data_IF_486256781151
#
_entry.id   IF_486256781151
#
_cell.length_a   1.000
_cell.length_b   1.000
_cell.length_c   1.000
_cell.angle_alpha   90.00
_cell.angle_beta   90.00
_cell.angle_gamma   90.00
#
_symmetry.space_group_name_H-M   'P 1'
#
loop_
_entity.id
_entity.type
_entity.pdbx_description
1 polymer ?
#
# COMPACT_ATOMS: atom_id res chain seq x y z
N UNK A 1 5.57 9.62 -0.40
CA UNK A 1 5.72 8.29 0.64
C UNK A 1 5.42 7.34 -0.77
N UNK A 2 6.19 6.44 -1.55
CA UNK A 2 5.77 5.66 -2.04
C UNK A 2 6.39 4.49 -1.20
N UNK A 3 5.09 3.20 -1.05
CA UNK A 3 5.91 1.40 -0.57
C UNK A 3 5.38 0.45 -1.02
N UNK A 4 5.64 -0.54 -0.81
CA UNK A 4 5.11 -2.06 -1.38
C UNK A 4 4.93 -2.73 -0.01
N UNK A 5 4.08 -3.80 0.39
CA UNK A 5 4.07 -4.74 1.07
C UNK A 5 5.02 -4.16 2.65
N UNK A 6 4.48 -3.20 3.21
CA UNK A 6 4.71 -2.90 4.49
C UNK A 6 3.41 -2.64 5.24
N UNK A 7 3.66 -2.27 6.74
CA UNK A 7 2.55 -1.50 7.51
C UNK A 7 2.90 -0.84 8.55
N UNK A 8 2.40 -0.47 9.23
CA UNK A 8 3.15 0.69 10.43
C UNK A 8 2.51 0.06 11.57
N UNK A 9 3.37 -0.11 12.61
CA UNK A 9 3.08 -0.96 13.51
C UNK A 9 3.27 0.66 14.95
N UNK A 10 2.72 1.14 14.79
CA UNK A 10 2.54 2.14 15.80
C UNK A 10 1.25 2.61 15.47
N UNK A 11 0.57 3.21 16.91
CA UNK A 11 -0.65 3.28 17.42
C UNK A 11 -1.20 4.76 17.28
N UNK A 12 -0.31 5.84 16.73
CA UNK A 12 -0.65 7.13 16.88
C UNK A 12 0.83 8.08 16.04
N UNK A 13 0.64 9.00 15.43
CA UNK A 13 1.64 9.58 14.90
C UNK A 13 1.23 10.94 13.95
N UNK A 14 1.99 11.50 14.69
CA UNK A 14 1.59 13.14 13.90
C UNK A 14 3.21 13.88 13.37
N UNK A 15 3.12 13.75 12.55
CA UNK A 15 3.80 14.35 11.20
C UNK A 15 3.81 16.16 11.67
N UNK A 16 5.02 16.33 11.46
CA UNK A 16 4.90 18.39 11.59
C UNK A 16 4.33 18.75 10.28
N UNK A 17 4.77 18.07 9.15
CA UNK A 17 4.62 18.03 7.82
C UNK A 17 3.12 17.39 6.79
N UNK A 18 2.11 17.30 6.44
CA UNK A 18 1.26 16.30 5.65
C UNK A 18 2.33 16.16 4.24
N UNK A 19 2.52 14.87 4.42
CA UNK A 19 3.36 14.20 2.91
C UNK A 19 1.79 13.29 2.12
N UNK A 20 2.60 13.13 0.87
CA UNK A 20 0.91 12.01 -0.02
C UNK A 20 1.98 10.21 0.67
N UNK A 21 1.23 10.08 0.07
CA UNK A 21 1.49 8.26 0.26
C UNK A 21 0.34 7.54 -0.77
N UNK A 22 1.30 6.63 -1.32
CA UNK A 22 1.06 5.63 -2.38
C UNK A 22 1.21 4.31 -1.53
N UNK A 23 0.36 3.79 -1.17
CA UNK A 23 0.72 2.06 -0.28
C UNK A 23 -0.04 1.28 -1.22
N UNK A 24 0.73 0.36 -2.04
CA UNK A 24 0.43 -1.12 -2.99
C UNK A 24 0.32 -2.44 -1.80
N UNK A 25 0.15 -3.51 -2.03
CA UNK A 25 -0.18 -4.12 -1.24
C UNK A 25 -1.00 -5.41 -2.26
N UNK A 26 -0.68 -6.52 -2.23
CA UNK A 26 -1.23 -8.02 -2.18
C UNK A 26 -2.18 -8.55 -1.70
N UNK A 27 -3.10 -8.52 -1.86
CA UNK A 27 -4.02 -9.19 -1.30
C UNK A 27 -4.07 -10.77 -1.25
N UNK A 28 -3.03 -11.50 -1.74
CA UNK A 28 -2.84 -12.69 -1.13
C UNK A 28 -1.80 -12.85 -0.79
N UNK A 29 -1.07 -11.58 -0.15
CA UNK A 29 0.17 -11.69 0.85
C UNK A 29 0.12 -12.53 2.19
N UNK A 30 0.90 -13.63 2.06
CA UNK A 30 1.14 -14.78 3.01
C UNK A 30 2.25 -14.26 3.99
N UNK A 31 2.87 -13.17 3.60
CA UNK A 31 4.11 -12.89 4.68
C UNK A 31 3.49 -12.07 5.49
N UNK A 32 3.11 -10.51 5.21
CA UNK A 32 2.36 -10.06 5.58
C UNK A 32 1.11 -9.63 5.35
N UNK A 33 -0.20 -10.55 5.91
CA UNK A 33 -1.37 -10.63 5.09
C UNK A 33 -2.42 -8.88 5.29
N UNK A 34 -2.72 -9.11 4.54
CA UNK A 34 -3.78 -7.55 4.34
C UNK A 34 -4.39 -6.92 5.07
N UNK A 35 -4.83 -7.72 5.97
CA UNK A 35 -6.12 -7.52 7.48
C UNK A 35 -5.49 -7.64 8.48
N UNK A 36 -3.69 -8.26 8.57
CA UNK A 36 -2.96 -8.36 9.62
C UNK A 36 -2.80 -9.76 10.07
N UNK A 37 -2.58 -9.54 11.55
CA UNK A 37 -2.30 -10.95 11.80
C UNK A 37 -0.56 -11.84 11.46
N UNK A 38 -0.31 -12.63 12.04
CA UNK A 38 0.19 -13.66 11.54
C UNK A 38 0.64 -13.79 10.19
N UNK A 39 1.65 -13.22 9.42
CA UNK A 39 1.55 -14.05 8.20
C UNK A 39 2.04 -15.55 8.46
N UNK A 40 1.87 -16.53 7.61
CA UNK A 40 2.21 -17.95 7.77
C UNK A 40 3.18 -17.88 6.97
N UNK A 41 3.92 -17.45 5.74
CA UNK A 41 5.56 -17.47 5.49
C UNK A 41 6.49 -16.47 5.97
N UNK A 42 5.98 -15.80 6.65
CA UNK A 42 6.80 -14.85 7.48
C UNK A 42 7.68 -15.03 8.08
N UNK A 43 8.94 -15.18 8.12
CA UNK A 43 10.08 -15.61 9.35
C UNK A 43 9.93 -14.75 10.54
N UNK A 44 9.54 -13.33 10.41
CA UNK A 44 9.53 -12.72 11.95
C UNK A 44 8.97 -13.14 12.59
N UNK A 45 7.73 -14.16 13.16
CA UNK A 45 6.91 -15.18 13.90
C UNK A 45 6.13 -13.67 14.43
N UNK A 46 5.38 -12.83 13.94
CA UNK A 46 5.20 -11.52 14.67
C UNK A 46 3.56 -11.58 14.50
N UNK A 47 2.59 -11.24 15.11
CA UNK A 47 0.99 -10.45 14.42
C UNK A 47 1.91 -8.93 13.80
N UNK A 48 1.12 -8.28 13.11
CA UNK A 48 1.33 -7.54 12.06
C UNK A 48 -0.28 -6.56 12.16
N UNK A 49 0.07 -5.47 12.10
CA UNK A 49 -1.07 -4.40 12.16
C UNK A 49 -1.70 -4.72 10.39
N UNK A 50 -2.79 -4.54 10.47
CA UNK A 50 -3.50 -4.60 9.23
C UNK A 50 -2.65 -3.30 8.04
N UNK A 51 -2.47 -3.86 7.20
CA UNK A 51 -2.11 -2.38 6.26
C UNK A 51 -2.75 -1.46 5.60
N UNK A 52 -4.20 -2.09 5.93
CA UNK A 52 -5.34 -0.55 5.69
C UNK A 52 -5.43 0.15 6.63
N UNK A 53 -5.61 -0.65 7.60
CA UNK A 53 -5.71 0.08 9.21
C UNK A 53 -4.23 1.28 9.29
N UNK A 54 -2.90 0.64 8.69
CA UNK A 54 -1.86 1.38 8.78
C UNK A 54 -2.17 2.83 8.02
N UNK A 55 -2.73 2.53 7.10
CA UNK A 55 -2.83 3.67 5.61
C UNK A 55 -4.35 4.69 6.32
N UNK A 56 -5.06 4.04 7.45
CA UNK A 56 -6.10 4.55 7.42
C UNK A 56 -5.63 5.74 8.68
N UNK A 57 -4.90 5.27 9.56
CA UNK A 57 -3.87 5.76 10.68
C UNK A 57 -3.02 7.02 9.85
N UNK A 58 -2.50 7.05 8.78
CA UNK A 58 -1.35 7.71 8.28
C UNK A 58 -2.65 9.12 7.54
N UNK A 59 -3.56 8.79 6.99
CA UNK A 59 -4.76 9.41 6.10
C UNK A 59 -5.51 10.49 7.57
N UNK A 60 -5.14 10.12 8.63
CA UNK A 60 -6.31 10.75 10.13
C UNK A 60 -5.25 11.72 10.32
N UNK A 61 -3.70 10.86 10.49
CA UNK A 61 -2.76 11.89 11.28
C UNK A 61 -2.28 13.05 10.48
N UNK A 62 -2.73 12.85 9.21
CA UNK A 62 -2.65 14.13 8.37
C UNK A 62 -3.92 14.78 7.53
N UNK A 63 -5.04 14.57 8.59
CA UNK A 63 -6.37 15.56 8.19
C UNK A 63 -7.32 14.86 7.49
N UNK A 64 -6.94 13.98 6.60
CA UNK A 64 -7.59 13.55 5.44
C UNK A 64 -8.99 13.12 5.60
N UNK A 65 -10.12 13.48 4.68
CA UNK A 65 -11.19 12.83 4.87
C UNK A 65 -11.09 11.19 5.37
N UNK A 66 -12.12 11.20 6.45
CA UNK A 66 -12.32 9.79 7.19
C UNK A 66 -12.69 8.71 6.15
N UNK A 67 -13.38 8.89 5.30
CA UNK A 67 -13.76 7.83 4.23
C UNK A 67 -12.64 8.04 2.95
N UNK A 68 -12.50 6.83 2.28
CA UNK A 68 -11.93 6.65 0.95
C UNK A 68 -13.00 7.16 -0.33
N UNK A 69 -13.03 7.40 -1.32
CA UNK A 69 -13.10 7.13 -2.30
C UNK A 69 -12.41 5.62 -2.42
N UNK A 70 -13.25 5.05 -3.28
CA UNK A 70 -13.15 3.36 -3.87
C UNK A 70 -13.59 3.38 -5.08
N UNK A 71 -12.68 2.74 -6.05
CA UNK A 71 -12.34 2.92 -7.13
C UNK A 71 -11.83 1.33 -7.67
N UNK A 72 -12.82 0.24 -8.90
CA UNK A 72 -12.14 -0.81 -9.34
C UNK A 72 -11.27 0.13 -10.73
N UNK A 73 -10.04 -0.15 -11.19
CA UNK A 73 -9.83 0.22 -12.24
C UNK A 73 -10.16 -0.49 -13.91
N UNK A 74 -10.76 0.57 -14.71
CA UNK A 74 -11.31 -0.11 -15.91
C UNK A 74 -10.25 -1.18 -16.92
N UNK A 75 -9.18 -0.77 -16.24
CA UNK A 75 -8.16 -1.16 -17.77
C UNK A 75 -7.40 -2.23 -16.29
N UNK A 76 -7.67 -2.67 -15.21
CA UNK A 76 -7.03 -4.06 -15.02
C UNK A 76 -8.18 -3.89 -13.35
N UNK A 77 -8.60 -5.46 -13.17
CA UNK A 77 -9.77 -5.65 -12.54
C UNK A 77 -9.66 -5.87 -11.22
N UNK A 78 -8.09 -6.45 -11.05
CA UNK A 78 -7.29 -7.09 -10.20
C UNK A 78 -7.16 -5.45 -8.90
N UNK A 79 -7.16 -4.24 -9.66
CA UNK A 79 -6.53 -3.22 -8.72
C UNK A 79 -7.81 -2.52 -8.18
N UNK A 80 -7.80 -2.11 -6.67
CA UNK A 80 -8.65 -1.82 -6.38
C UNK A 80 -7.83 -0.43 -5.54
N UNK A 81 -8.54 0.35 -5.73
CA UNK A 81 -7.64 1.78 -5.39
C UNK A 81 -8.58 2.98 -4.40
N UNK A 82 -8.22 2.96 -3.22
CA UNK A 82 -9.03 3.74 -1.95
C UNK A 82 -8.12 5.18 -1.98
N UNK A 83 -8.94 6.19 -2.20
CA UNK A 83 -8.00 7.53 -2.35
C UNK A 83 -8.77 8.04 -1.30
N UNK A 84 -8.01 8.72 -0.20
CA UNK A 84 -8.08 9.93 0.79
C UNK A 84 -7.62 11.41 0.41
N UNK A 85 -9.01 11.87 0.54
CA UNK A 85 -8.85 13.87 -0.06
C UNK A 85 -8.66 14.57 1.21
N UNK A 86 -8.54 15.70 0.56
CA UNK A 86 -9.31 17.04 1.73
C UNK A 86 -8.13 16.88 2.91
N UNK A 87 -7.05 16.22 2.86
CA UNK A 87 -5.63 16.00 3.79
C UNK A 87 -5.01 17.46 3.80
N UNK A 88 -4.60 17.72 4.95
CA UNK A 88 -3.49 18.51 4.43
C UNK A 88 -2.61 19.31 3.85
N UNK A 89 -2.05 20.30 3.74
CA UNK A 89 -1.17 21.02 2.66
C UNK A 89 -1.05 20.13 1.35
N UNK A 90 -2.62 19.89 1.04
CA UNK A 90 -2.76 19.56 -0.18
C UNK A 90 -2.28 17.95 -0.63
N UNK A 91 -2.15 17.35 0.47
CA UNK A 91 -1.76 16.09 0.26
C UNK A 91 -2.63 14.80 -0.08
N UNK A 92 -2.34 13.99 -0.59
CA UNK A 92 -2.92 12.98 -0.88
C UNK A 92 -2.86 11.63 -0.34
N UNK A 93 -3.71 10.26 -0.22
CA UNK A 93 -3.21 8.99 0.24
C UNK A 93 -3.94 7.95 -0.45
N UNK A 94 -3.35 7.51 -0.75
CA UNK A 94 -4.09 5.92 -1.41
C UNK A 94 -3.11 4.88 -1.04
N UNK A 95 -4.19 3.85 -1.40
CA UNK A 95 -3.90 2.28 -1.19
C UNK A 95 -4.62 1.95 -2.06
N UNK A 96 -3.55 0.79 -2.68
CA UNK A 96 -3.73 -0.07 -3.91
C UNK A 96 -3.89 -1.68 -3.64
N UNK A 97 -4.94 -2.16 -3.19
CA UNK A 97 -4.84 -3.71 -3.45
C UNK A 97 -5.10 -3.98 -4.57
N UNK A 98 -3.78 -5.13 -4.52
CA UNK A 98 -4.03 -6.42 -5.82
C UNK A 98 -4.15 -7.26 -5.49
N UNK A 99 -5.44 -7.67 -6.41
CA UNK A 99 -5.54 -9.18 -6.04
C UNK A 99 -4.86 -9.89 -6.79
N UNK A 100 -4.91 -11.33 -6.27
CA UNK A 100 -3.63 -12.36 -6.65
C UNK A 100 -2.67 -11.72 -6.46
N UNK A 101 -2.15 -10.64 -5.98
CA UNK A 101 -0.76 -10.71 -5.54
C UNK A 101 -0.16 -10.78 -4.57
N UNK A 102 0.88 -11.60 -4.15
CA UNK A 102 1.28 -11.73 -3.25
C UNK A 102 2.88 -10.75 -2.73
N UNK A 103 3.57 -11.27 -1.91
CA UNK A 103 4.32 -10.33 -0.74
C UNK A 103 5.66 -9.95 -2.01
N UNK A 104 6.39 -10.46 -2.97
CA UNK A 104 7.33 -9.99 -3.58
C UNK A 104 6.84 -8.74 -4.69
N UNK A 105 8.12 -8.01 -4.55
CA UNK A 105 8.09 -6.47 -5.49
C UNK A 105 7.05 -6.60 -6.60
N UNK A 106 6.30 -5.93 -7.16
CA UNK A 106 4.96 -6.42 -8.36
C UNK A 106 5.74 -5.78 -9.72
N UNK A 107 5.89 -6.43 -11.14
CA UNK A 107 6.26 -5.98 -12.34
C UNK A 107 7.75 -5.97 -12.14
N UNK A 108 8.35 -6.71 -10.90
CA UNK A 108 9.70 -7.14 -10.91
C UNK A 108 9.89 -9.08 -11.75
N UNK A 109 10.96 -8.87 -11.95
CA UNK A 109 11.41 -10.62 -12.58
C UNK A 109 12.69 -10.46 -11.76
N UNK A 110 11.74 -11.90 -11.03
CA UNK A 110 13.16 -12.76 -10.19
C UNK A 110 14.24 -12.83 -10.58
N UNK A 111 15.22 -12.98 -10.10
CA UNK A 111 16.40 -13.69 -10.07
C UNK A 111 16.63 -15.09 -10.04
N UNK A 112 16.27 -15.23 -9.08
CA UNK A 112 15.95 -16.54 -8.10
C UNK A 112 15.05 -17.18 -9.00
N UNK A 113 14.32 -18.36 -9.51
CA UNK A 113 13.72 -19.17 -10.41
C UNK A 113 13.07 -19.73 -9.28
N UNK A 114 13.32 -20.16 -7.82
CA UNK A 114 13.11 -20.65 -7.06
C UNK A 114 11.99 -19.40 -6.00
N UNK A 115 11.94 -18.41 -6.75
CA UNK A 115 11.12 -17.06 -5.65
C UNK A 115 9.80 -17.48 -5.84
N UNK A 116 9.18 -17.38 -5.22
CA UNK A 116 7.46 -17.19 -5.40
C UNK A 116 7.16 -16.03 -6.59
N UNK A 117 5.95 -16.50 -7.32
CA UNK A 117 5.51 -15.70 -8.60
C UNK A 117 4.89 -14.53 -8.30
N UNK A 118 5.52 -13.61 -9.24
CA UNK A 118 5.19 -11.92 -9.03
C UNK A 118 4.43 -11.88 -9.78
N UNK A 119 3.48 -10.83 -9.31
CA UNK A 119 2.75 -10.09 -9.81
C UNK A 119 3.06 -9.24 -11.34
N UNK A 120 2.82 -9.35 -12.17
CA UNK A 120 3.02 -9.02 -13.48
C UNK A 120 2.25 -7.50 -14.00
N UNK A 121 0.69 -7.53 -13.79
CA UNK A 121 -0.34 -6.60 -14.04
C UNK A 121 -0.03 -5.29 -13.45
N UNK A 122 0.72 -5.05 -12.95
CA UNK A 122 1.14 -3.62 -12.33
C UNK A 122 2.92 -3.42 -12.16
N UNK A 123 3.52 -2.47 -12.24
CA UNK A 123 4.89 -1.99 -12.28
C UNK A 123 4.84 -0.96 -11.01
N UNK A 124 5.19 -1.61 -10.16
CA UNK A 124 4.98 -0.89 -8.39
C UNK A 124 6.00 0.58 -8.59
N UNK A 125 7.54 0.22 -9.45
CA UNK A 125 8.27 1.07 -9.17
C UNK A 125 7.61 2.29 -10.34
N UNK A 126 6.67 1.55 -11.16
CA UNK A 126 6.39 3.00 -11.95
C UNK A 126 5.39 3.74 -11.73
N UNK A 127 4.60 3.09 -11.00
CA UNK A 127 3.55 3.67 -10.17
C UNK A 127 4.15 4.28 -9.29
N UNK A 128 4.30 4.09 -8.12
CA UNK A 128 5.56 4.70 -7.05
C UNK A 128 5.93 6.09 -7.88
N UNK A 129 6.38 6.16 -8.33
CA UNK A 129 7.28 7.37 -9.35
C UNK A 129 6.54 8.18 -10.03
N UNK A 130 5.37 7.58 -10.52
CA UNK A 130 4.50 8.51 -11.13
C UNK A 130 3.59 9.14 -10.17
N UNK A 131 3.39 8.63 -9.61
CA UNK A 131 2.66 8.93 -7.94
C UNK A 131 3.42 10.42 -7.40
N UNK A 132 4.64 10.15 -7.17
CA UNK A 132 5.55 10.84 -6.56
C UNK A 132 6.05 12.08 -7.46
N UNK A 133 5.76 12.15 -8.63
CA UNK A 133 5.96 13.26 -9.81
C UNK A 133 4.36 14.05 -9.70
N UNK A 134 3.72 13.16 -9.33
CA UNK A 134 2.17 14.38 -9.62
C UNK A 134 2.11 14.83 -7.82
N UNK A 135 2.76 14.68 -6.97
CA UNK A 135 2.63 14.95 -5.95
C UNK A 135 3.91 15.99 -5.27
N UNK A 136 4.71 16.41 -5.83
CA UNK A 136 5.82 17.35 -5.40
C UNK A 136 5.45 18.42 -4.30
N UNK A 137 6.62 18.34 -3.25
CA UNK A 137 6.53 19.42 -2.25
C UNK A 137 6.26 20.51 -2.81
#
# INVERSE_FOLDING_TARGET
VGRQAGTLEIESWAPPTAVSLLHIHGVADTNLPIDGGRGTTSIANVDFNSPRVAVQTFADAIGCSAEPAVTTTATNADLTVSTWTGCDDRAEVQFVAVDGAAHPWMGHTPSNPAAPPVYTGLDASFEIVAFLLAHPR
#
